data_IF_639196342641
#
_entry.id   IF_639196342641
#
_cell.length_a   1.000
_cell.length_b   1.000
_cell.length_c   1.000
_cell.angle_alpha   90.00
_cell.angle_beta   90.00
_cell.angle_gamma   90.00
#
_symmetry.space_group_name_H-M   'P 1'
#
loop_
_entity.id
_entity.type
_entity.pdbx_description
1 polymer ?
#
# COMPACT_ATOMS: atom_id res chain seq x y z
N UNK A 1 -13.41 15.45 -10.57
CA UNK A 1 -14.47 16.24 -10.81
C UNK A 1 -15.79 16.41 -9.84
N UNK A 2 -15.74 15.23 -8.74
CA UNK A 2 -16.63 15.40 -7.70
C UNK A 2 -15.80 16.73 -6.91
N UNK A 3 -14.85 17.04 -6.77
CA UNK A 3 -14.19 17.77 -5.61
C UNK A 3 -14.51 19.02 -5.56
N UNK A 4 -14.65 19.42 -6.99
CA UNK A 4 -14.90 20.82 -7.62
C UNK A 4 -16.21 21.16 -7.53
N UNK A 5 -17.04 20.29 -6.99
CA UNK A 5 -18.67 20.48 -6.45
C UNK A 5 -18.85 20.88 -5.54
N UNK A 6 -18.16 20.30 -4.48
CA UNK A 6 -18.62 20.37 -2.93
C UNK A 6 -17.45 21.45 -2.20
N UNK A 7 -16.54 22.60 -3.06
CA UNK A 7 -16.14 23.47 -2.48
C UNK A 7 -17.55 24.56 -1.98
N UNK A 8 -18.43 23.68 -0.56
CA UNK A 8 -19.21 24.43 0.20
C UNK A 8 -18.62 24.61 1.19
N UNK A 9 -19.10 25.58 2.41
CA UNK A 9 -18.48 25.84 3.40
C UNK A 9 -19.01 24.91 4.72
N UNK A 10 -19.56 24.25 4.34
CA UNK A 10 -20.17 22.65 4.46
C UNK A 10 -19.67 21.21 4.48
N UNK A 11 -18.68 21.34 3.65
CA UNK A 11 -18.23 20.36 3.41
C UNK A 11 -17.25 19.54 4.65
N UNK A 12 -17.65 18.62 4.96
CA UNK A 12 -17.29 17.99 6.42
C UNK A 12 -16.80 16.78 5.35
N UNK A 13 -14.59 16.50 5.71
CA UNK A 13 -14.19 15.20 5.19
C UNK A 13 -14.64 13.71 5.69
N UNK A 14 -14.81 13.92 7.25
CA UNK A 14 -15.64 12.70 7.89
C UNK A 14 -17.27 12.16 7.76
N UNK A 15 -17.70 13.25 6.84
CA UNK A 15 -19.34 12.97 6.84
C UNK A 15 -19.13 11.54 5.92
N UNK A 16 -19.62 10.56 6.35
CA UNK A 16 -19.97 9.34 5.38
C UNK A 16 -21.60 9.53 4.90
N UNK A 17 -21.78 10.10 3.63
CA UNK A 17 -22.63 10.29 3.28
C UNK A 17 -22.95 8.92 1.94
N UNK A 18 -23.61 8.03 2.25
CA UNK A 18 -23.70 7.16 1.36
C UNK A 18 -24.69 7.15 0.09
N UNK A 19 -25.16 8.54 -0.48
CA UNK A 19 -25.17 9.39 -1.44
C UNK A 19 -23.67 9.75 -2.00
N UNK A 20 -22.91 9.95 -2.09
CA UNK A 20 -21.31 10.37 -2.34
C UNK A 20 -20.42 9.65 -1.77
N UNK A 21 -20.57 8.35 -0.85
CA UNK A 21 -19.33 7.82 -0.64
C UNK A 21 -20.11 6.22 -0.38
N UNK A 22 -19.81 5.45 -0.97
CA UNK A 22 -20.10 4.12 -0.73
C UNK A 22 -18.99 3.64 0.92
N UNK A 23 -19.53 3.00 1.76
CA UNK A 23 -18.81 2.17 3.09
C UNK A 23 -17.52 3.22 3.11
N UNK A 24 -17.73 4.53 3.26
CA UNK A 24 -16.62 5.64 3.52
C UNK A 24 -16.88 7.09 3.76
N UNK A 25 -15.73 7.79 3.45
CA UNK A 25 -16.00 9.36 3.68
C UNK A 25 -14.50 9.88 2.33
N UNK A 26 -14.61 10.74 2.71
CA UNK A 26 -13.67 11.56 1.74
C UNK A 26 -12.76 11.53 1.63
N UNK A 27 -11.87 11.10 3.16
CA UNK A 27 -10.51 10.34 3.84
C UNK A 27 -10.22 9.47 2.88
N UNK A 28 -11.46 8.29 2.91
CA UNK A 28 -10.76 7.17 1.90
C UNK A 28 -10.90 7.32 0.43
N UNK A 29 -12.18 7.97 0.16
CA UNK A 29 -12.38 7.85 -1.45
C UNK A 29 -11.22 9.07 -2.57
N UNK A 30 -10.56 9.58 -1.77
CA UNK A 30 -9.84 10.88 -2.10
C UNK A 30 -8.61 10.28 -2.84
N UNK A 31 -8.50 8.68 -2.84
CA UNK A 31 -7.56 8.10 -3.35
C UNK A 31 -8.05 7.27 -4.69
N UNK A 32 -9.16 7.07 -4.98
CA UNK A 32 -9.66 6.27 -6.07
C UNK A 32 -9.66 6.90 -7.21
N UNK A 33 -8.48 7.36 -7.68
CA UNK A 33 -7.79 7.25 -8.73
C UNK A 33 -6.39 6.58 -9.51
N UNK A 34 -6.99 5.03 -8.93
CA UNK A 34 -6.05 4.43 -9.71
C UNK A 34 -5.20 4.03 -10.94
N UNK A 35 -5.69 4.39 -11.52
CA UNK A 35 -5.80 4.54 -13.38
C UNK A 35 -4.65 5.05 -14.01
N UNK A 36 -4.10 6.59 -13.12
CA UNK A 36 -2.79 7.39 -13.24
C UNK A 36 -2.78 8.21 -12.09
N UNK A 37 -1.45 7.60 -11.93
CA UNK A 37 -1.01 8.09 -10.75
C UNK A 37 -0.60 8.80 -10.49
N UNK A 38 0.54 9.56 -11.93
CA UNK A 38 1.32 10.94 -11.87
C UNK A 38 0.15 11.72 -11.77
N UNK A 39 -0.82 12.01 -12.54
CA UNK A 39 -1.96 12.59 -12.32
C UNK A 39 -2.41 12.65 -11.08
N UNK A 40 -2.52 11.77 -10.64
CA UNK A 40 -2.84 11.70 -8.42
C UNK A 40 -1.71 12.53 -8.03
N UNK A 41 -0.90 12.47 -8.12
CA UNK A 41 0.37 13.13 -7.53
C UNK A 41 0.39 14.19 -8.13
N UNK A 42 0.03 14.62 -9.20
CA UNK A 42 0.09 16.03 -9.82
C UNK A 42 -0.94 16.66 -8.70
N UNK A 43 -2.26 15.87 -9.08
CA UNK A 43 -3.91 16.97 -8.35
C UNK A 43 -3.20 16.80 -6.76
N UNK A 44 -2.40 15.98 -6.25
CA UNK A 44 -2.40 16.44 -4.91
C UNK A 44 -1.47 17.45 -4.36
N UNK A 45 -0.53 17.69 -4.97
CA UNK A 45 0.01 19.43 -5.14
C UNK A 45 1.68 18.04 -5.37
N UNK A 46 1.90 17.58 -5.99
CA UNK A 46 2.99 17.07 -6.61
C UNK A 46 3.69 15.88 -5.72
N UNK A 47 4.83 15.43 -5.56
CA UNK A 47 5.49 14.32 -4.50
C UNK A 47 5.16 14.81 -2.95
N UNK A 48 5.59 16.33 -2.85
CA UNK A 48 5.51 16.62 -1.25
C UNK A 48 3.63 16.90 -0.90
N UNK A 49 3.00 17.16 -1.83
CA UNK A 49 1.65 17.44 -1.26
C UNK A 49 0.85 16.22 -1.45
N UNK A 50 1.32 15.03 -2.00
CA UNK A 50 1.22 13.60 -1.88
C UNK A 50 1.24 12.72 -0.43
N UNK A 51 2.78 13.17 0.06
CA UNK A 51 3.04 13.07 1.13
C UNK A 51 2.72 13.71 2.07
N UNK A 52 2.33 14.90 2.01
CA UNK A 52 1.71 15.85 3.19
C UNK A 52 -0.01 15.21 3.37
N UNK A 53 -0.49 14.68 2.39
CA UNK A 53 -1.74 14.03 2.33
C UNK A 53 -1.94 12.35 2.87
N UNK A 54 -0.75 11.96 2.26
CA UNK A 54 -0.81 10.16 3.21
C UNK A 54 -0.51 10.54 4.85
N UNK A 55 0.30 11.66 4.84
CA UNK A 55 0.96 11.37 6.58
C UNK A 55 -0.27 12.24 7.56
N UNK A 56 -1.67 12.64 6.99
CA UNK A 56 -2.95 13.78 7.57
C UNK A 56 -3.73 12.24 7.48
N UNK A 57 -3.48 11.47 6.48
CA UNK A 57 -4.97 10.58 6.32
C UNK A 57 -4.24 9.62 7.52
N UNK A 58 -2.87 8.87 7.63
CA UNK A 58 -2.36 8.28 8.61
C UNK A 58 -2.62 8.47 10.03
N UNK A 59 -2.31 9.81 10.43
CA UNK A 59 -2.35 10.93 11.78
C UNK A 59 -4.04 11.15 12.10
N UNK A 60 -4.76 11.77 11.13
CA UNK A 60 -6.30 11.78 11.41
C UNK A 60 -7.16 10.95 12.67
N UNK A 61 -7.95 11.78 13.21
CA UNK A 61 -8.45 11.34 13.99
C UNK A 61 -9.55 10.09 13.42
N UNK A 62 -8.97 8.69 14.27
CA UNK A 62 -9.87 7.78 14.05
C UNK A 62 -11.49 7.67 14.29
N UNK A 63 -11.75 8.23 15.20
CA UNK A 63 -13.20 8.42 16.03
C UNK A 63 -13.83 10.11 15.32
N UNK A 64 -13.20 10.92 14.27
CA UNK A 64 -14.08 11.50 13.80
C UNK A 64 -14.86 11.84 12.96
N UNK A 65 -15.52 10.76 12.67
CA UNK A 65 -16.37 10.48 11.69
C UNK A 65 -17.41 9.31 11.82
N UNK A 66 -18.58 9.13 11.61
CA UNK A 66 -19.68 8.79 11.54
C UNK A 66 -19.27 7.09 11.46
N UNK A 67 -19.32 5.99 12.80
CA UNK A 67 -18.99 4.85 12.49
C UNK A 67 -20.27 3.78 11.54
N UNK A 68 -19.30 3.34 10.44
CA UNK A 68 -20.04 2.23 9.38
C UNK A 68 -19.53 0.60 9.43
N UNK A 69 -20.31 -0.05 9.83
CA UNK A 69 -20.47 -1.42 10.43
C UNK A 69 -18.91 -1.90 9.19
N UNK A 70 -18.75 -1.32 8.04
CA UNK A 70 -17.90 -1.66 6.89
C UNK A 70 -16.77 -1.37 6.89
N UNK A 71 -16.47 -0.11 7.69
CA UNK A 71 -15.26 0.66 8.56
C UNK A 71 -14.92 -0.03 9.59
N UNK A 72 -13.86 -1.09 9.24
CA UNK A 72 -12.87 -1.59 10.02
C UNK A 72 -11.74 -1.58 9.80
N UNK A 73 -9.94 -1.79 10.41
CA UNK A 73 -8.77 -1.79 10.77
C UNK A 73 -8.83 -0.20 10.54
N UNK A 74 -8.83 0.95 11.45
CA UNK A 74 -8.46 1.76 11.53
C UNK A 74 -7.26 1.99 11.67
N UNK A 75 -6.21 2.92 11.14
CA UNK A 75 -5.01 3.78 11.03
C UNK A 75 -5.10 5.31 10.71
N UNK A 76 -5.44 6.14 12.01
CA UNK A 76 -5.57 7.20 11.55
C UNK A 76 -7.07 7.38 10.91
N UNK A 77 -7.06 7.86 9.78
CA UNK A 77 -8.81 7.53 8.50
C UNK A 77 -8.50 6.47 7.54
N UNK A 78 -7.13 6.34 7.43
CA UNK A 78 -6.74 4.58 6.72
C UNK A 78 -7.66 3.33 7.41
N UNK A 79 -8.61 3.04 6.46
CA UNK A 79 -9.44 1.70 6.68
C UNK A 79 -8.90 0.59 5.78
N UNK A 80 -8.24 -0.32 6.68
CA UNK A 80 -7.64 -1.88 5.88
C UNK A 80 -8.92 -2.83 5.95
N UNK A 81 -9.90 -2.67 6.48
CA UNK A 81 -11.12 -3.52 6.29
C UNK A 81 -11.99 -2.97 5.10
N UNK A 82 -11.94 -2.52 4.44
CA UNK A 82 -12.00 -1.98 3.18
C UNK A 82 -11.42 -1.50 1.79
N UNK A 83 -11.60 -2.17 0.57
CA UNK A 83 -10.58 -2.32 -0.61
C UNK A 83 -10.08 -0.87 -1.12
N UNK A 84 -11.17 0.28 -0.77
CA UNK A 84 -10.60 1.75 -1.35
C UNK A 84 -9.30 2.23 -0.50
N UNK A 85 -9.01 1.59 0.41
CA UNK A 85 -7.70 1.84 1.40
C UNK A 85 -6.35 1.14 1.00
N UNK A 86 -6.94 -0.28 0.73
CA UNK A 86 -5.88 -1.70 -0.01
C UNK A 86 -4.52 -0.86 -0.78
N UNK A 87 -4.50 -0.09 -1.54
CA UNK A 87 -3.69 0.21 -2.21
C UNK A 87 -2.97 1.74 -1.67
N UNK A 88 -3.35 2.52 -1.03
CA UNK A 88 -2.88 4.08 -0.24
C UNK A 88 -1.84 3.61 0.45
N UNK A 89 -1.38 2.55 1.18
CA UNK A 89 -0.28 2.75 1.92
C UNK A 89 1.12 2.67 0.70
N UNK A 90 0.62 1.83 -1.05
CA UNK A 90 2.07 1.95 -1.29
C UNK A 90 2.65 3.56 -2.11
N UNK A 91 1.75 4.13 -2.24
CA UNK A 91 1.58 5.48 -2.60
C UNK A 91 2.57 6.20 -2.08
N UNK A 92 3.22 5.90 -1.32
CA UNK A 92 4.31 6.56 -0.30
C UNK A 92 5.99 5.83 -0.65
N UNK A 93 5.77 5.06 -2.07
CA UNK A 93 6.72 4.47 -2.57
C UNK A 93 6.66 6.01 -3.65
N UNK A 94 5.49 7.07 -3.75
CA UNK A 94 5.80 8.23 -5.02
C UNK A 94 6.15 9.60 -4.18
N UNK A 95 6.86 9.44 -2.65
CA UNK A 95 7.29 10.38 -2.06
C UNK A 95 8.60 10.29 -1.39
N UNK A 96 9.25 11.05 -0.53
CA UNK A 96 10.77 10.96 0.08
C UNK A 96 10.65 10.20 1.32
N UNK A 97 9.25 10.09 1.77
CA UNK A 97 9.20 9.02 2.74
C UNK A 97 8.92 7.70 2.17
N UNK A 98 9.27 7.09 1.51
CA UNK A 98 8.87 5.48 0.87
C UNK A 98 9.37 4.46 1.86
N UNK A 99 9.84 4.45 2.94
CA UNK A 99 10.20 3.84 4.08
C UNK A 99 9.08 3.83 4.95
N UNK A 100 8.09 4.90 5.19
CA UNK A 100 6.50 5.02 5.27
C UNK A 100 6.04 4.03 5.20
N UNK A 101 5.88 3.62 3.87
CA UNK A 101 5.30 1.94 3.53
C UNK A 101 5.37 1.25 3.89
N UNK A 102 6.84 0.49 4.44
CA UNK A 102 7.04 -0.63 5.39
C UNK A 102 6.68 -0.11 6.66
N UNK A 103 6.50 0.65 7.49
CA UNK A 103 6.15 0.92 8.04
C UNK A 103 4.91 0.73 8.80
N UNK A 104 4.04 1.32 8.13
CA UNK A 104 2.42 0.88 7.83
C UNK A 104 1.89 -0.55 7.49
N UNK A 105 2.50 -0.89 6.48
CA UNK A 105 2.64 -2.26 6.08
C UNK A 105 2.90 -3.63 7.62
N UNK A 106 3.90 -3.31 7.83
CA UNK A 106 4.50 -3.90 9.41
C UNK A 106 3.12 -3.79 10.49
N UNK A 107 2.72 -2.24 10.88
CA UNK A 107 1.58 -2.31 11.77
C UNK A 107 0.37 -2.59 10.78
N UNK A 108 0.03 -2.92 9.70
CA UNK A 108 -1.52 -3.39 9.31
C UNK A 108 -0.92 -5.42 9.55
N UNK A 109 -0.07 -5.73 9.70
CA UNK A 109 0.31 -7.71 9.65
C UNK A 109 0.01 -7.74 11.10
N UNK A 110 0.37 -7.19 11.95
CA UNK A 110 0.81 -7.29 13.26
C UNK A 110 -0.91 -6.88 14.25
N UNK A 111 -1.44 -5.87 13.63
CA UNK A 111 -2.82 -5.23 14.38
C UNK A 111 -4.18 -6.22 13.64
N UNK A 112 -4.16 -6.42 12.26
CA UNK A 112 -4.94 -6.92 11.40
C UNK A 112 -4.77 -8.38 11.02
N UNK A 113 -4.06 -8.77 11.17
CA UNK A 113 -3.87 -10.00 10.78
C UNK A 113 -3.64 -11.20 12.00
N UNK A 114 -4.07 -12.16 12.33
CA UNK A 114 -3.64 -12.90 13.24
C UNK A 114 -4.22 -14.61 12.68
N UNK A 115 -3.15 -14.98 13.88
CA UNK A 115 -3.08 -16.60 13.03
C UNK A 115 -4.53 -17.86 14.14
N UNK A 116 -5.95 -16.68 13.88
CA UNK A 116 -6.36 -17.66 14.76
C UNK A 116 -7.85 -17.30 13.63
N UNK A 117 -8.94 -18.21 13.81
CA UNK A 117 -9.98 -18.34 12.54
C UNK A 117 -10.95 -17.01 12.99
N UNK A 118 -10.68 -16.03 12.82
CA UNK A 118 -11.32 -14.70 13.23
C UNK A 118 -10.05 -13.57 13.02
N UNK A 119 -9.29 -14.14 12.28
CA UNK A 119 -7.57 -13.17 12.41
C UNK A 119 -7.79 -12.09 11.31
N UNK A 120 -8.66 -12.48 10.70
CA UNK A 120 -8.76 -10.66 9.19
C UNK A 120 -9.87 -9.40 9.98
N UNK A 121 -9.30 -9.06 9.63
CA UNK A 121 -10.67 -7.92 10.31
C UNK A 121 -11.57 -7.56 9.16
N UNK A 122 -12.72 -7.29 9.68
CA UNK A 122 -13.84 -6.96 8.77
C UNK A 122 -14.11 -8.05 8.30
N UNK A 123 -14.95 -7.79 6.76
CA UNK A 123 -15.25 -8.76 6.01
C UNK A 123 -13.98 -9.38 5.19
N UNK A 124 -13.96 -10.78 4.35
CA UNK A 124 -12.40 -11.26 4.03
C UNK A 124 -13.43 -10.87 2.08
N UNK A 125 -14.36 -10.18 2.10
CA UNK A 125 -14.65 -10.20 0.46
C UNK A 125 -14.36 -10.86 -0.95
N UNK A 126 -15.04 -12.47 -0.37
CA UNK A 126 -14.29 -12.91 -1.56
C UNK A 126 -13.09 -13.55 -1.74
N UNK A 127 -12.44 -13.19 -0.90
CA UNK A 127 -10.60 -13.51 -1.25
C UNK A 127 -9.63 -12.65 -1.26
N UNK A 128 -10.47 -11.36 -1.57
CA UNK A 128 -9.80 -9.86 -1.62
C UNK A 128 -8.61 -9.73 -0.73
N UNK A 129 -9.05 -9.30 1.01
CA UNK A 129 -8.24 -9.43 2.17
C UNK A 129 -6.97 -10.59 2.33
N UNK A 130 -7.65 -11.93 1.98
CA UNK A 130 -6.81 -12.86 1.80
C UNK A 130 -5.43 -12.61 0.50
N UNK A 131 -5.81 -12.20 -0.87
CA UNK A 131 -5.36 -12.21 -1.79
C UNK A 131 -4.23 -10.54 -1.11
N UNK A 132 -4.88 -9.74 -0.83
CA UNK A 132 -4.08 -8.79 -0.56
C UNK A 132 -2.90 -9.27 0.54
N UNK A 133 -3.17 -9.52 1.65
CA UNK A 133 -2.45 -10.08 2.85
C UNK A 133 -1.21 -11.23 2.22
N UNK A 134 -1.19 -11.81 1.34
CA UNK A 134 -0.58 -13.08 0.56
C UNK A 134 0.09 -12.05 -0.39
N UNK A 135 -0.17 -11.34 -1.09
CA UNK A 135 0.73 -10.35 -1.72
C UNK A 135 1.55 -9.15 -1.45
N UNK A 136 1.23 -9.31 -0.38
CA UNK A 136 2.08 -7.97 0.40
C UNK A 136 2.90 -8.44 1.33
N UNK A 137 2.74 -9.66 1.72
CA UNK A 137 3.65 -10.78 2.75
C UNK A 137 4.88 -11.52 1.70
N UNK A 138 4.41 -11.20 0.50
CA UNK A 138 5.68 -11.53 -0.66
C UNK A 138 6.49 -10.56 -1.00
N UNK A 139 6.25 -8.88 -0.36
CA UNK A 139 6.84 -7.68 -0.73
C UNK A 139 6.46 -6.74 -1.75
N UNK A 140 5.30 -7.35 -2.44
CA UNK A 140 4.74 -6.50 -3.48
C UNK A 140 3.48 -6.68 -3.06
N UNK A 141 3.08 -5.25 -4.53
CA UNK A 141 1.25 -5.18 -4.11
C UNK A 141 0.79 -4.49 -5.84
N UNK A 142 -0.49 -5.29 -6.29
CA UNK A 142 -0.54 -4.10 -8.10
C UNK A 142 -1.26 -2.89 -7.34
N UNK A 143 -1.30 -1.77 -7.39
CA UNK A 143 -2.11 -0.72 -7.27
C UNK A 143 -3.57 -0.64 -8.23
N UNK A 144 -3.00 -0.96 -9.56
CA UNK A 144 -3.89 -0.69 -10.60
C UNK A 144 -4.04 -1.76 -11.09
N UNK A 145 -5.99 -1.95 -11.41
CA UNK A 145 -5.61 -3.52 -12.44
C UNK A 145 -5.45 -4.01 -13.09
N UNK A 146 -5.38 -2.69 -14.03
CA UNK A 146 -5.44 -2.52 -15.15
C UNK A 146 -3.73 -1.93 -15.62
N UNK A 147 -3.42 -1.82 -15.24
CA UNK A 147 -2.29 -1.94 -15.44
C UNK A 147 -0.97 -3.17 -14.75
N UNK A 148 -0.08 -3.54 -15.18
CA UNK A 148 0.56 -4.72 -15.42
C UNK A 148 2.08 -4.36 -14.21
N UNK A 149 1.99 -3.71 -13.59
CA UNK A 149 2.91 -3.17 -12.49
C UNK A 149 2.94 -3.84 -11.13
N UNK A 150 4.15 -4.31 -10.52
CA UNK A 150 3.89 -4.13 -9.28
C UNK A 150 4.64 -2.97 -8.43
N UNK A 151 4.35 -3.00 -7.60
CA UNK A 151 5.02 -1.96 -6.45
C UNK A 151 5.43 -2.38 -4.88
N UNK A 152 6.54 -2.29 -4.84
CA UNK A 152 7.22 -3.00 -3.49
C UNK A 152 6.29 -2.43 -2.20
N UNK A 153 6.48 -3.30 -1.47
CA UNK A 153 5.83 -3.41 0.00
C UNK A 153 7.38 -3.89 1.05
N UNK A 154 6.86 -4.74 2.01
CA UNK A 154 7.70 -5.07 2.58
C UNK A 154 7.31 -6.32 3.07
N UNK A 155 8.34 -7.41 2.82
CA UNK A 155 8.39 -8.84 2.67
C UNK A 155 8.32 -9.43 4.11
N UNK A 156 7.59 -10.30 4.65
CA UNK A 156 7.29 -10.81 5.47
C UNK A 156 8.15 -12.20 6.03
N UNK A 157 8.46 -13.11 4.97
CA UNK A 157 9.06 -14.43 4.86
C UNK A 157 10.62 -13.60 3.87
N UNK A 158 11.20 -14.66 5.11
CA UNK A 158 13.07 -15.20 4.40
C UNK A 158 13.26 -15.51 2.81
N UNK A 159 12.29 -16.46 2.23
CA UNK A 159 11.69 -17.22 1.33
C UNK A 159 10.29 -17.48 1.40
N UNK A 160 10.31 -17.18 -0.12
CA UNK A 160 9.18 -17.58 -0.48
C UNK A 160 8.67 -18.16 -2.22
N UNK A 161 8.19 -18.97 -2.58
CA UNK A 161 8.40 -19.82 -4.02
C UNK A 161 7.29 -19.73 -4.78
N UNK A 162 6.70 -19.19 -5.85
CA UNK A 162 5.33 -19.36 -6.15
C UNK A 162 5.84 -20.08 -7.51
N UNK A 163 4.64 -21.04 -7.95
CA UNK A 163 4.57 -22.13 -8.67
C UNK A 163 4.03 -21.20 -10.16
N UNK A 164 4.39 -20.40 -10.98
CA UNK A 164 4.08 -19.79 -11.89
C UNK A 164 3.52 -20.09 -13.62
N UNK A 165 3.21 -22.18 -13.22
CA UNK A 165 3.21 -22.83 -13.90
C UNK A 165 3.79 -23.02 -15.25
N UNK A 166 4.58 -22.04 -15.69
CA UNK A 166 5.64 -22.13 -16.59
C UNK A 166 7.14 -22.35 -16.02
N UNK A 167 7.26 -21.74 -14.88
CA UNK A 167 8.55 -22.00 -13.99
C UNK A 167 8.24 -21.57 -12.29
N UNK A 168 9.32 -20.85 -11.50
CA UNK A 168 8.94 -20.61 -10.51
C UNK A 168 9.41 -18.88 -10.13
N UNK A 169 8.56 -18.37 -9.21
CA UNK A 169 9.14 -17.54 -8.76
C UNK A 169 9.24 -16.98 -7.45
N UNK A 170 10.97 -16.72 -7.23
CA UNK A 170 11.56 -16.85 -5.84
C UNK A 170 11.37 -15.12 -5.47
N UNK A 171 10.75 -15.18 -4.29
CA UNK A 171 11.20 -13.89 -3.25
C UNK A 171 12.07 -14.64 -1.96
N UNK A 172 12.98 -13.40 -2.14
CA UNK A 172 14.08 -14.15 -0.88
C UNK A 172 14.51 -12.50 -0.28
N UNK A 173 14.72 -12.69 1.28
CA UNK A 173 14.79 -11.82 1.98
C UNK A 173 16.06 -11.18 3.00
N UNK A 174 16.98 -11.04 2.82
CA UNK A 174 18.26 -11.16 3.53
C UNK A 174 18.57 -10.55 4.69
N UNK A 175 18.47 -10.70 5.85
CA UNK A 175 18.56 -10.17 7.44
C UNK A 175 17.18 -9.41 7.47
N UNK A 176 16.40 -10.51 6.64
CA UNK A 176 14.21 -10.38 7.42
C UNK A 176 14.17 -10.55 9.08
N UNK A 177 13.61 -9.54 9.54
CA UNK A 177 13.61 -10.10 10.87
C UNK A 177 12.16 -8.69 11.26
N UNK A 178 12.13 -9.36 12.88
CA UNK A 178 10.96 -8.06 13.24
C UNK A 178 11.79 -6.39 13.25
N UNK A 179 13.52 -7.09 14.02
CA UNK A 179 13.71 -5.66 13.64
C UNK A 179 14.82 -4.49 12.89
N UNK A 180 14.72 -5.29 11.70
CA UNK A 180 14.57 -4.77 10.31
C UNK A 180 14.05 -4.92 8.98
N UNK A 181 13.14 -4.19 10.08
CA UNK A 181 12.14 -3.43 8.57
C UNK A 181 12.35 -3.25 7.50
N UNK A 182 13.21 -2.29 7.19
CA UNK A 182 13.00 -1.05 6.18
C UNK A 182 13.92 -2.18 5.28
N UNK A 183 13.82 -1.84 3.81
CA UNK A 183 14.11 -2.39 2.91
C UNK A 183 15.42 -1.26 2.56
N UNK A 184 16.79 -1.90 2.34
CA UNK A 184 18.34 -0.96 2.33
C UNK A 184 18.48 -1.21 0.82
N UNK A 185 18.04 -2.50 -0.07
CA UNK A 185 18.32 -2.54 -1.11
C UNK A 185 17.30 -3.76 -2.13
N UNK A 186 16.54 -3.39 -3.05
CA UNK A 186 16.04 -4.65 -4.19
C UNK A 186 15.91 -4.76 -5.49
N UNK A 187 16.55 -6.47 -5.56
CA UNK A 187 16.78 -6.82 -7.15
C UNK A 187 15.67 -7.21 -7.61
N UNK A 188 15.42 -7.25 -8.85
CA UNK A 188 14.48 -8.04 -10.06
C UNK A 188 15.34 -8.64 -11.21
N UNK A 189 15.39 -10.43 -10.76
CA UNK A 189 16.91 -10.77 -11.31
C UNK A 189 17.99 -10.44 -11.56
N UNK A 190 18.67 -9.95 -10.44
CA UNK A 190 20.10 -9.18 -10.11
C UNK A 190 20.02 -7.76 -10.85
N UNK A 191 18.69 -7.17 -11.29
CA UNK A 191 18.97 -6.14 -11.75
C UNK A 191 17.98 -4.83 -10.78
N UNK A 192 18.48 -3.25 -10.52
CA UNK A 192 17.69 -2.38 -9.97
C UNK A 192 16.64 -2.37 -10.40
N UNK A 193 15.17 -2.22 -9.46
CA UNK A 193 14.47 -1.82 -9.78
C UNK A 193 14.14 -0.37 -10.76
N UNK A 194 13.03 0.17 -11.54
CA UNK A 194 12.39 1.27 -12.28
C UNK A 194 12.15 2.37 -11.09
N UNK A 195 12.26 3.82 -11.49
CA UNK A 195 11.01 4.92 -10.71
C UNK A 195 10.18 4.01 -9.84
N UNK A 196 10.36 4.46 -8.53
CA UNK A 196 8.95 4.34 -8.02
C UNK A 196 9.14 2.59 -7.24
N UNK A 197 9.82 2.28 -7.06
CA UNK A 197 10.13 0.86 -6.80
C UNK A 197 9.34 0.13 -7.05
N UNK A 198 9.04 -0.13 -8.55
CA UNK A 198 8.44 -0.88 -9.18
C UNK A 198 9.00 -1.81 -10.35
N UNK A 199 8.22 -3.30 -10.58
CA UNK A 199 8.50 -4.27 -11.75
C UNK A 199 7.34 -4.71 -12.38
N UNK A 200 7.61 -5.27 -13.23
CA UNK A 200 6.74 -5.41 -14.26
C UNK A 200 5.97 -7.05 -14.11
N UNK A 201 4.52 -7.33 -14.74
CA UNK A 201 4.06 -8.11 -14.29
C UNK A 201 4.99 -9.32 -15.70
N UNK A 202 5.16 -8.80 -16.62
CA UNK A 202 6.05 -10.08 -17.56
C UNK A 202 7.22 -10.38 -17.16
N UNK A 203 7.68 -10.00 -15.90
CA UNK A 203 9.31 -10.16 -15.32
C UNK A 203 8.82 -11.29 -14.11
N UNK A 204 7.63 -11.30 -13.34
CA UNK A 204 6.86 -11.99 -12.94
C UNK A 204 6.95 -13.58 -13.36
N UNK A 205 5.76 -13.00 -14.36
CA UNK A 205 5.69 -14.69 -15.42
C UNK A 205 6.48 -15.18 -16.28
N UNK A 206 7.68 -14.11 -16.03
CA UNK A 206 9.05 -14.89 -17.16
C UNK A 206 9.82 -16.26 -15.76
N UNK A 207 9.33 -15.92 -14.59
CA UNK A 207 10.41 -16.52 -13.15
C UNK A 207 11.25 -16.01 -12.95
N UNK A 208 12.53 -16.34 -11.61
CA UNK A 208 13.25 -15.72 -11.81
C UNK A 208 13.35 -15.40 -9.95
N UNK A 209 13.84 -14.28 -9.70
CA UNK A 209 14.08 -13.74 -8.13
C UNK A 209 13.56 -11.95 -7.97
N UNK A 210 12.95 -11.77 -7.17
CA UNK A 210 12.84 -10.54 -6.48
C UNK A 210 13.74 -10.81 -5.19
N UNK A 211 14.59 -9.63 -4.92
CA UNK A 211 15.61 -10.08 -4.01
C UNK A 211 15.43 -8.82 -3.09
N UNK A 212 15.93 -9.10 -1.54
CA UNK A 212 15.25 -7.63 -0.99
C UNK A 212 16.52 -8.09 0.45
N UNK A 213 17.22 -6.89 0.14
CA UNK A 213 18.36 -6.83 1.56
C UNK A 213 17.71 -5.90 2.66
N UNK A 214 17.33 -6.45 3.89
CA UNK A 214 17.04 -5.46 4.81
C UNK A 214 17.65 -4.68 5.99
N UNK A 215 17.43 -3.86 6.76
CA UNK A 215 17.85 -3.34 8.02
C UNK A 215 17.09 -2.88 8.73
N UNK A 216 17.93 -2.51 9.85
CA UNK A 216 16.90 -1.70 11.43
C UNK A 216 17.26 -0.44 10.95
N UNK A 217 18.41 0.14 9.85
CA UNK A 217 18.43 1.25 10.07
C UNK A 217 17.63 2.06 9.14
N UNK A 218 16.62 3.05 9.67
CA UNK A 218 15.81 3.75 8.63
C UNK A 218 16.98 4.80 8.20
N UNK A 219 18.07 4.97 8.16
CA UNK A 219 18.79 6.20 7.63
C UNK A 219 19.42 5.38 6.63
N UNK A 220 19.60 3.91 6.46
CA UNK A 220 20.03 3.43 4.94
C UNK A 220 18.62 2.72 4.29
N UNK A 221 17.39 2.75 4.52
CA UNK A 221 16.22 2.93 3.77
C UNK A 221 16.09 3.21 2.27
N UNK A 222 16.00 2.59 1.51
CA UNK A 222 15.85 2.89 0.33
C UNK A 222 14.74 3.52 0.27
N UNK A 223 15.09 4.51 -0.90
CA UNK A 223 14.06 6.07 -1.57
C UNK A 223 14.34 5.17 -2.50
N UNK A 224 12.63 6.31 -2.91
CA UNK A 224 12.36 5.91 -4.40
C UNK A 224 13.46 6.88 -5.34
N UNK A 225 13.36 6.73 -6.54
CA UNK A 225 13.80 7.11 -7.77
C UNK A 225 13.15 8.08 -8.12
N UNK A 226 12.79 9.33 -7.75
CA UNK A 226 11.70 10.16 -8.01
C UNK A 226 12.01 11.03 -9.49
N UNK A 227 12.93 11.04 -9.94
CA UNK A 227 14.07 11.61 -10.92
C UNK A 227 13.95 13.36 -10.26
N UNK A 228 15.04 14.13 -10.89
CA UNK A 228 15.16 15.52 -10.41
C UNK A 228 14.57 16.35 -12.04
#
# INVERSE_FOLDING_TARGET
PCALKYASTDFDPYKSDAFYYTEGNAWQWQWAFMQDLDKLTEIMGGTQGLNDKLNNLFTADPNGGEAHQDMTGYIGQYIHGNEPSHHVIYLYNRTEESYKAQEYLDQVYDQFYKPTPDGIIGNEDVGQMSAWYLMSALGFYQISPTDPTYIIGRPIFDKATVDIGSGTFTVTAENNGPDNMYIKEVTINGKPLDVYNTFQHSEFKAGGELHFVMTADKSEAMQANLGE
#
